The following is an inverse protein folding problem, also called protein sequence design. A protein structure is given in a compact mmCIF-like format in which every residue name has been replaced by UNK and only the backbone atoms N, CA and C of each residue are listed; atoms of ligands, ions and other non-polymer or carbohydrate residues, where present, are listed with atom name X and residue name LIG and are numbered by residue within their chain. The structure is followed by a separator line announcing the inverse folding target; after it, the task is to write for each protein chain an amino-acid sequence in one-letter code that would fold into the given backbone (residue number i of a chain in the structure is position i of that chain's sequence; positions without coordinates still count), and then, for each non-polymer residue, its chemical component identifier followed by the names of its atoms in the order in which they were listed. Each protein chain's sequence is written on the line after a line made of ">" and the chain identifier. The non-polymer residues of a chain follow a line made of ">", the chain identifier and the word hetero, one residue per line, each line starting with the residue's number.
data_IF_881233046162
#
_entry.id   IF_881233046162
#
_cell.length_a   1.000
_cell.length_b   1.000
_cell.length_c   1.000
_cell.angle_alpha   90.00
_cell.angle_beta   90.00
_cell.angle_gamma   90.00
#
_symmetry.space_group_name_H-M   'P 1'
#
loop_
_entity.id
_entity.type
_entity.pdbx_description
1 polymer ?
#
# COMPACT_ATOMS: atom_id res chain seq x y z
N UNK A 1 44.48 28.76 14.23
CA UNK A 1 43.85 29.59 13.33
C UNK A 1 44.38 29.64 11.80
N UNK A 2 43.29 28.56 11.60
CA UNK A 2 42.82 28.64 10.15
C UNK A 2 41.51 28.47 9.49
N UNK A 3 40.95 29.93 9.32
CA UNK A 3 39.77 30.34 9.24
C UNK A 3 39.65 31.11 7.99
N UNK A 4 40.39 30.36 6.67
CA UNK A 4 40.11 31.10 5.53
C UNK A 4 38.33 31.13 5.15
N UNK A 5 37.82 32.27 5.85
CA UNK A 5 36.51 32.09 5.36
C UNK A 5 36.10 32.03 4.04
N UNK A 6 36.34 31.19 3.23
CA UNK A 6 36.13 31.07 1.71
C UNK A 6 34.76 31.73 1.55
N UNK A 7 34.87 32.76 0.13
CA UNK A 7 33.59 33.76 0.41
C UNK A 7 32.86 32.68 -0.68
N UNK A 8 31.62 32.66 -0.19
CA UNK A 8 30.54 31.75 -0.55
C UNK A 8 30.38 32.07 -2.13
N UNK A 9 30.29 33.24 -2.51
CA UNK A 9 30.46 33.43 -3.59
C UNK A 9 31.46 32.94 -4.61
N UNK A 10 32.26 32.73 -4.01
CA UNK A 10 33.62 32.20 -4.99
C UNK A 10 33.13 30.65 -4.93
N UNK A 11 32.75 29.82 -4.10
CA UNK A 11 32.16 28.35 -4.15
C UNK A 11 31.43 28.09 -5.94
N UNK A 12 31.95 26.68 -5.98
CA UNK A 12 31.18 26.40 -7.32
C UNK A 12 29.56 26.54 -7.50
N UNK A 13 28.70 26.48 -8.59
CA UNK A 13 27.26 26.73 -8.37
C UNK A 13 26.43 25.69 -7.83
N UNK A 14 26.95 24.66 -7.61
CA UNK A 14 26.26 23.81 -6.79
C UNK A 14 26.09 23.61 -4.91
N UNK A 15 27.52 24.03 -4.57
CA UNK A 15 28.26 24.46 -3.72
C UNK A 15 27.61 25.50 -3.40
N UNK A 16 27.72 26.55 -3.82
CA UNK A 16 27.39 27.99 -3.22
C UNK A 16 25.09 27.84 -3.53
N UNK A 17 24.62 26.87 -4.16
CA UNK A 17 23.14 26.69 -3.67
C UNK A 17 23.32 26.04 -2.52
N UNK A 18 24.47 24.91 -1.93
CA UNK A 18 24.04 24.03 -0.94
C UNK A 18 24.21 24.91 0.67
N UNK A 19 25.43 26.06 0.13
CA UNK A 19 25.71 26.74 1.35
C UNK A 19 24.52 27.49 1.16
N UNK A 20 23.41 28.27 0.28
CA UNK A 20 22.27 28.91 0.95
C UNK A 20 21.49 28.25 1.33
N UNK A 21 20.95 27.17 1.47
CA UNK A 21 19.81 26.09 1.67
C UNK A 21 20.00 25.92 3.35
N UNK A 22 21.52 25.18 3.41
CA UNK A 22 22.07 25.34 4.48
C UNK A 22 22.33 26.39 5.25
N UNK A 23 22.16 27.34 5.12
CA UNK A 23 22.62 28.44 6.47
C UNK A 23 21.28 29.06 6.29
N UNK A 24 20.69 28.99 5.34
CA UNK A 24 19.59 29.56 5.27
C UNK A 24 19.91 31.76 4.74
N UNK A 25 20.90 31.84 4.43
CA UNK A 25 21.47 32.99 4.08
C UNK A 25 20.44 33.74 2.68
N UNK A 26 20.04 34.78 3.41
CA UNK A 26 19.15 35.22 2.31
C UNK A 26 17.55 34.63 1.82
N UNK A 27 16.97 33.93 2.88
CA UNK A 27 15.63 32.81 2.59
C UNK A 27 14.69 33.85 3.22
N UNK A 28 13.63 34.10 2.09
CA UNK A 28 12.38 34.34 2.11
C UNK A 28 11.17 33.77 2.00
N UNK A 29 11.27 32.48 2.64
CA UNK A 29 10.11 31.68 2.98
C UNK A 29 11.02 30.39 3.81
N UNK A 30 9.30 30.18 4.37
CA UNK A 30 10.43 28.45 4.91
C UNK A 30 8.93 27.52 5.39
N UNK A 31 9.45 26.23 5.21
CA UNK A 31 8.34 25.20 5.24
C UNK A 31 8.58 24.81 6.63
N UNK A 32 7.46 24.04 7.61
CA UNK A 32 7.51 23.66 8.87
C UNK A 32 7.21 22.32 8.64
N UNK A 33 8.12 21.37 8.59
CA UNK A 33 7.94 19.75 8.82
C UNK A 33 7.98 19.03 9.94
N UNK A 34 7.95 17.72 9.90
CA UNK A 34 7.72 16.92 10.88
C UNK A 34 8.74 15.79 11.03
N UNK A 35 9.61 15.56 11.70
CA UNK A 35 10.55 14.36 11.97
C UNK A 35 9.94 13.40 12.97
N UNK A 36 9.40 12.38 12.46
CA UNK A 36 8.75 11.72 14.39
C UNK A 36 8.27 12.35 15.54
N UNK A 37 7.33 13.59 14.66
CA UNK A 37 6.41 14.44 16.01
C UNK A 37 7.39 15.45 16.19
N UNK A 38 8.57 15.36 15.86
CA UNK A 38 9.81 16.90 16.26
C UNK A 38 9.66 17.80 14.85
N UNK A 39 9.15 19.02 15.25
CA UNK A 39 9.30 19.78 14.21
C UNK A 39 10.53 20.35 13.91
N UNK A 40 10.84 20.97 12.42
CA UNK A 40 12.11 20.94 11.78
C UNK A 40 11.46 22.28 10.83
N UNK A 41 11.99 23.52 10.82
CA UNK A 41 12.09 24.70 9.70
C UNK A 41 13.07 24.25 8.51
N UNK A 42 12.33 24.19 7.61
CA UNK A 42 13.35 24.18 6.12
C UNK A 42 13.14 26.16 5.78
N UNK A 43 14.61 26.45 5.77
CA UNK A 43 14.34 28.09 4.87
C UNK A 43 14.92 27.89 3.95
N UNK A 44 14.62 28.63 3.00
CA UNK A 44 14.33 27.87 1.46
C UNK A 44 14.12 29.96 0.73
N UNK A 45 14.53 29.53 -0.80
CA UNK A 45 14.30 30.89 -1.67
C UNK A 45 12.98 30.70 -2.32
N UNK A 46 12.16 31.23 -2.29
CA UNK A 46 11.27 31.49 -3.35
C UNK A 46 11.74 31.38 -4.60
N UNK A 47 12.56 32.73 -5.10
CA UNK A 47 12.96 32.63 -6.68
C UNK A 47 13.59 31.20 -7.32
N UNK A 48 13.89 29.83 -6.06
CA UNK A 48 14.19 29.09 -6.50
C UNK A 48 13.68 28.07 -7.09
N UNK A 49 12.39 28.17 -5.86
CA UNK A 49 11.03 27.17 -5.63
C UNK A 49 10.43 27.64 -6.93
N UNK A 50 10.06 28.65 -7.17
CA UNK A 50 9.09 29.31 -8.06
C UNK A 50 9.47 28.98 -9.63
N UNK A 51 10.91 28.82 -9.47
CA UNK A 51 11.36 28.60 -10.89
C UNK A 51 11.94 27.29 -11.47
N UNK A 52 11.52 26.38 -9.94
CA UNK A 52 11.61 24.63 -10.27
C UNK A 52 9.84 24.30 -10.23
N UNK A 53 8.93 24.89 -9.98
CA UNK A 53 7.38 24.53 -10.09
C UNK A 53 6.46 25.43 -10.13
N UNK A 54 5.50 24.96 -10.93
CA UNK A 54 4.12 26.65 -11.80
C UNK A 54 3.34 26.13 -9.91
N UNK A 55 3.58 25.57 -8.99
CA UNK A 55 2.56 25.38 -8.06
C UNK A 55 3.08 26.45 -6.70
N UNK A 56 4.42 26.04 -6.87
CA UNK A 56 5.61 26.96 -5.59
C UNK A 56 5.22 29.03 -6.41
N UNK A 57 4.89 28.93 -7.94
CA UNK A 57 4.61 29.93 -8.66
C UNK A 57 3.59 30.75 -7.81
N UNK A 58 2.20 30.06 -8.28
CA UNK A 58 0.95 29.87 -7.69
C UNK A 58 0.93 30.34 -6.07
N UNK A 59 1.48 29.27 -5.15
CA UNK A 59 1.48 29.64 -3.60
C UNK A 59 1.79 30.74 -3.09
N UNK A 60 3.26 31.76 -4.11
CA UNK A 60 4.09 32.41 -3.19
C UNK A 60 3.49 33.81 -4.15
N UNK A 61 3.28 33.53 -5.82
CA UNK A 61 2.46 35.50 -6.94
C UNK A 61 1.22 35.35 -6.57
N UNK A 62 0.81 34.04 -6.20
CA UNK A 62 -1.14 33.95 -6.16
C UNK A 62 -1.68 34.79 -4.94
N UNK A 63 -3.05 35.28 -4.80
CA UNK A 63 -3.74 35.89 -4.23
C UNK A 63 -4.20 34.62 -2.99
N UNK A 64 -3.06 33.66 -2.25
CA UNK A 64 -3.38 32.70 -1.42
C UNK A 64 -2.58 33.20 -0.15
N UNK A 65 -3.48 32.88 1.05
CA UNK A 65 -2.94 33.30 2.29
C UNK A 65 -1.23 32.74 2.61
N UNK A 66 -0.35 32.02 1.65
CA UNK A 66 0.50 31.44 2.03
C UNK A 66 1.40 32.69 1.46
N UNK A 67 0.92 33.36 0.39
CA UNK A 67 1.32 34.80 -0.56
C UNK A 67 1.96 35.84 0.61
N UNK A 68 0.73 36.02 1.38
CA UNK A 68 0.40 36.61 2.83
C UNK A 68 0.84 36.94 3.59
N UNK A 69 1.13 35.64 4.53
CA UNK A 69 1.65 35.37 5.60
C UNK A 69 3.38 34.98 5.76
N UNK A 70 3.97 35.56 7.23
CA UNK A 70 4.94 36.18 7.27
C UNK A 70 5.46 34.55 8.16
N UNK A 71 4.28 33.68 8.57
CA UNK A 71 4.67 32.27 9.15
C UNK A 71 5.40 31.27 8.26
N UNK A 72 5.34 30.25 9.08
CA UNK A 72 6.07 29.08 8.08
C UNK A 72 5.01 28.18 7.50
N UNK A 73 4.87 27.82 5.95
CA UNK A 73 4.35 26.84 5.39
C UNK A 73 4.27 25.49 6.22
N UNK A 74 3.26 24.90 6.53
CA UNK A 74 3.08 23.64 7.34
C UNK A 74 2.88 22.53 6.41
N UNK A 75 4.01 21.31 6.73
CA UNK A 75 3.29 20.34 5.96
C UNK A 75 3.89 18.93 6.90
N UNK A 76 2.38 18.10 7.22
CA UNK A 76 2.33 17.28 7.98
C UNK A 76 2.35 16.04 7.05
N UNK A 77 2.01 16.04 5.87
CA UNK A 77 2.06 14.44 5.39
C UNK A 77 3.01 13.77 4.84
N UNK A 78 4.29 13.89 5.22
CA UNK A 78 5.41 13.86 4.76
C UNK A 78 6.79 13.48 6.03
N UNK A 79 7.69 13.19 6.04
CA UNK A 79 9.00 13.12 6.99
C UNK A 79 9.28 14.44 6.41
N UNK A 80 10.17 15.29 7.39
CA UNK A 80 11.13 16.28 7.27
C UNK A 80 12.03 15.82 6.87
N UNK A 81 12.72 14.42 6.87
CA UNK A 81 13.64 14.46 5.82
C UNK A 81 13.38 13.59 4.41
N UNK A 82 12.62 13.61 4.38
CA UNK A 82 12.06 13.00 2.95
C UNK A 82 12.03 14.48 1.98
N UNK A 83 11.10 14.98 2.84
CA UNK A 83 11.02 16.69 2.18
C UNK A 83 12.41 17.81 1.57
N UNK A 84 13.13 17.29 2.59
CA UNK A 84 14.55 17.80 2.82
C UNK A 84 15.16 17.78 1.51
N UNK A 85 14.99 16.10 1.12
CA UNK A 85 15.65 15.77 0.23
C UNK A 85 14.51 15.78 -1.14
N UNK A 86 13.64 16.06 -0.95
CA UNK A 86 12.64 17.15 -2.19
C UNK A 86 13.10 18.48 -2.12
N UNK A 87 13.53 19.34 -1.66
CA UNK A 87 13.95 20.59 -1.95
C UNK A 87 15.74 20.74 -1.89
N UNK A 88 15.90 19.41 -1.31
CA UNK A 88 17.73 19.73 -1.86
C UNK A 88 17.78 19.56 -3.05
N UNK A 89 16.78 18.93 -4.29
CA UNK A 89 16.68 18.15 -5.37
C UNK A 89 16.60 19.71 -6.56
N UNK A 90 15.72 20.62 -6.12
CA UNK A 90 15.19 21.64 -6.97
C UNK A 90 16.70 22.60 -6.40
N UNK A 91 16.90 22.54 -5.57
CA UNK A 91 18.36 23.39 -5.41
C UNK A 91 19.36 23.56 -6.63
N UNK A 92 19.52 22.36 -7.03
CA UNK A 92 21.01 21.39 -7.34
C UNK A 92 20.71 20.53 -8.68
N UNK A 93 19.87 20.40 -8.67
CA UNK A 93 18.58 19.64 -9.70
C UNK A 93 20.06 17.87 -10.07
N UNK A 94 20.69 17.19 -8.53
CA UNK A 94 21.46 16.37 -8.71
C UNK A 94 20.73 14.84 -8.43
N UNK A 95 20.84 14.07 -9.23
CA UNK A 95 20.03 12.65 -9.13
C UNK A 95 21.05 11.58 -8.43
N UNK A 96 22.09 11.57 -7.99
CA UNK A 96 23.24 10.99 -7.93
C UNK A 96 22.83 10.12 -6.68
N UNK A 97 22.42 10.59 -5.76
CA UNK A 97 21.70 10.09 -4.36
C UNK A 97 20.52 9.70 -4.39
N UNK A 98 19.51 9.13 -5.72
CA UNK A 98 18.50 8.74 -6.18
C UNK A 98 18.34 6.94 -6.19
N UNK A 99 20.19 6.50 -6.77
CA UNK A 99 20.52 5.17 -6.48
C UNK A 99 20.67 4.47 -5.33
N UNK A 100 20.92 5.47 -4.30
CA UNK A 100 21.12 5.06 -2.76
C UNK A 100 19.65 4.86 -1.86
N UNK A 101 18.94 5.74 -1.85
CA UNK A 101 17.65 5.72 -1.63
C UNK A 101 17.12 4.87 -1.50
N UNK A 102 16.25 4.27 -0.18
CA UNK A 102 15.35 3.55 -0.36
C UNK A 102 14.41 3.44 -1.07
N UNK A 103 13.71 2.83 -1.26
CA UNK A 103 12.16 2.51 -2.12
C UNK A 103 11.32 3.61 -1.46
N UNK A 104 10.75 3.75 -0.15
CA UNK A 104 9.90 4.08 0.49
C UNK A 104 10.10 5.64 0.12
N UNK A 105 11.54 6.10 0.62
CA UNK A 105 12.08 7.45 0.41
C UNK A 105 11.91 8.23 -1.51
N UNK A 106 12.00 7.10 -2.58
CA UNK A 106 11.60 6.98 -3.65
C UNK A 106 10.32 7.53 -4.43
N UNK A 107 9.19 6.85 -3.52
CA UNK A 107 8.17 6.59 -3.75
C UNK A 107 7.48 8.14 -3.25
N UNK A 108 8.37 8.43 -1.62
CA UNK A 108 8.10 9.91 -0.83
C UNK A 108 8.09 11.24 -2.35
N UNK A 109 9.08 10.95 -2.73
CA UNK A 109 9.80 11.97 -3.82
C UNK A 109 8.77 11.94 -5.26
N UNK A 110 8.35 10.80 -5.88
CA UNK A 110 7.89 10.84 -6.53
C UNK A 110 6.36 11.31 -6.43
N UNK A 111 5.92 11.25 -4.51
CA UNK A 111 4.61 11.93 -4.33
C UNK A 111 4.60 13.23 -4.46
N UNK A 112 6.30 13.91 -4.01
CA UNK A 112 6.07 14.95 -3.71
C UNK A 112 6.22 15.85 -5.06
N UNK A 113 6.79 15.08 -6.04
CA UNK A 113 7.02 15.91 -7.17
C UNK A 113 5.76 15.64 -7.90
N UNK A 114 5.08 14.47 -7.74
CA UNK A 114 3.71 14.94 -8.49
C UNK A 114 3.10 16.22 -7.99
N UNK A 115 2.79 16.32 -6.70
CA UNK A 115 2.42 17.25 -5.95
C UNK A 115 2.59 18.64 -5.96
N UNK A 116 3.77 18.92 -6.24
CA UNK A 116 4.73 20.30 -6.50
C UNK A 116 4.93 20.27 -8.74
N UNK A 117 4.16 19.59 -9.17
CA UNK A 117 4.67 19.21 -10.55
C UNK A 117 6.17 19.55 -11.38
N UNK A 118 6.72 18.58 -10.51
CA UNK A 118 8.29 18.83 -10.67
C UNK A 118 8.20 17.22 -11.47
N UNK A 119 8.09 17.51 -13.17
CA UNK A 119 7.70 15.86 -13.74
C UNK A 119 9.35 15.39 -14.16
N UNK A 120 10.24 16.37 -14.07
CA UNK A 120 11.45 15.64 -13.94
C UNK A 120 12.15 14.84 -13.04
N UNK A 121 11.59 14.93 -12.25
CA UNK A 121 12.19 14.35 -10.70
C UNK A 121 11.32 13.14 -10.65
N UNK A 122 10.17 13.18 -11.30
CA UNK A 122 9.16 11.80 -11.33
C UNK A 122 9.87 10.83 -11.87
N UNK A 123 10.76 11.27 -13.33
CA UNK A 123 11.02 10.18 -14.39
C UNK A 123 12.04 9.76 -13.77
N UNK A 124 13.15 10.90 -12.87
CA UNK A 124 14.77 10.59 -12.33
C UNK A 124 14.01 8.95 -11.40
N UNK A 125 13.15 9.55 -10.43
CA UNK A 125 13.25 8.31 -9.15
C UNK A 125 12.36 7.25 -9.93
N UNK A 126 11.67 7.26 -11.01
CA UNK A 126 11.10 5.84 -11.82
C UNK A 126 11.95 5.16 -12.58
N UNK A 127 13.35 6.09 -13.38
CA UNK A 127 14.46 5.16 -13.93
C UNK A 127 15.34 4.99 -12.90
N UNK A 128 15.17 5.03 -11.44
CA UNK A 128 16.31 4.56 -10.57
C UNK A 128 15.59 3.37 -10.14
N UNK A 129 13.88 3.25 -10.15
CA UNK A 129 13.64 1.74 -9.58
C UNK A 129 13.56 1.02 -10.49
N UNK A 130 13.29 1.27 -12.04
CA UNK A 130 13.39 0.67 -12.78
C UNK A 130 15.06 -0.12 -13.33
N UNK A 131 15.74 0.39 -13.24
CA UNK A 131 17.30 -0.15 -12.98
C UNK A 131 17.07 -1.22 -11.62
N UNK A 132 16.70 -0.72 -10.54
CA UNK A 132 16.96 -1.64 -9.49
C UNK A 132 15.95 -3.05 -9.93
N UNK A 133 14.70 -2.82 -10.58
CA UNK A 133 14.27 -4.18 -10.85
C UNK A 133 14.87 -4.86 -11.73
N UNK A 134 15.38 -4.17 -12.81
CA UNK A 134 16.46 -4.66 -13.97
C UNK A 134 17.78 -5.55 -13.51
N UNK A 135 18.15 -5.25 -12.60
CA UNK A 135 19.21 -5.74 -11.56
C UNK A 135 18.76 -7.00 -10.94
N UNK A 136 17.78 -6.70 -10.50
CA UNK A 136 16.70 -7.58 -9.43
C UNK A 136 16.81 -7.72 -7.72
N UNK A 137 15.63 -7.46 -7.85
CA UNK A 137 14.83 -7.02 -5.97
C UNK A 137 14.83 -8.03 -5.79
N UNK A 138 14.44 -8.53 -3.91
CA UNK A 138 14.04 -9.12 -3.58
C UNK A 138 12.22 -9.78 -3.60
N UNK A 139 11.67 -10.75 -3.72
CA UNK A 139 10.67 -11.41 -4.39
C UNK A 139 9.72 -10.45 -3.57
N UNK A 140 9.78 -9.84 -2.15
CA UNK A 140 8.51 -9.11 -1.56
C UNK A 140 8.19 -7.68 -1.82
N UNK A 141 9.49 -7.29 -1.95
CA UNK A 141 9.88 -5.85 -2.93
C UNK A 141 9.44 -5.82 -4.16
N UNK A 142 9.51 -6.68 -5.11
CA UNK A 142 9.29 -6.56 -6.96
C UNK A 142 7.50 -6.66 -6.48
N UNK A 143 6.66 -7.50 -5.68
CA UNK A 143 5.58 -7.80 -5.94
C UNK A 143 4.62 -6.28 -5.41
N UNK A 144 5.27 -5.67 -4.33
CA UNK A 144 5.29 -4.35 -3.55
C UNK A 144 5.49 -3.14 -4.74
N UNK A 145 6.41 -3.55 -5.69
CA UNK A 145 6.46 -2.78 -6.98
C UNK A 145 5.45 -3.01 -7.60
N UNK A 146 5.14 -3.63 -8.58
CA UNK A 146 3.65 -4.22 -8.93
C UNK A 146 2.59 -3.49 -8.52
N UNK A 147 2.45 -3.52 -7.10
CA UNK A 147 0.98 -3.18 -6.65
C UNK A 147 1.12 -1.00 -6.89
N UNK A 148 2.26 -0.62 -6.72
CA UNK A 148 2.56 0.49 -6.27
C UNK A 148 2.28 0.77 -7.82
N UNK A 149 3.23 0.51 -9.01
CA UNK A 149 2.73 0.64 -10.17
C UNK A 149 1.34 0.86 -10.43
N UNK A 150 0.35 -0.17 -10.45
CA UNK A 150 -0.85 0.31 -10.24
C UNK A 150 -1.61 1.11 -9.79
N UNK A 151 -1.09 1.56 -8.31
CA UNK A 151 -1.64 2.35 -7.15
C UNK A 151 -0.96 4.20 -8.01
N UNK A 152 -0.18 3.99 -9.06
CA UNK A 152 0.19 5.27 -9.25
C UNK A 152 -0.11 5.32 -10.72
N UNK A 153 -0.76 4.69 -11.37
CA UNK A 153 -0.94 4.67 -12.87
C UNK A 153 0.20 4.39 -13.62
N UNK A 154 1.06 4.23 -13.10
CA UNK A 154 2.65 3.95 -14.34
C UNK A 154 2.35 2.91 -15.29
N UNK A 155 2.15 2.91 -16.75
CA UNK A 155 2.05 1.96 -17.72
C UNK A 155 4.08 1.07 -17.61
N UNK A 156 5.06 2.26 -17.81
CA UNK A 156 5.79 1.88 -17.90
C UNK A 156 6.79 0.96 -16.59
N UNK A 157 6.92 1.24 -15.66
CA UNK A 157 7.01 0.82 -14.45
C UNK A 157 6.17 -0.69 -13.96
N UNK A 158 4.87 -0.27 -14.38
CA UNK A 158 3.90 -2.06 -14.66
C UNK A 158 4.68 -2.92 -15.67
N UNK A 159 4.77 -2.27 -17.00
CA UNK A 159 5.40 -3.08 -17.71
C UNK A 159 6.97 -4.17 -17.16
N UNK A 160 7.64 -2.73 -16.74
CA UNK A 160 8.91 -3.10 -16.29
C UNK A 160 9.09 -4.43 -14.69
N UNK A 161 8.01 -3.91 -14.23
CA UNK A 161 7.63 -5.28 -13.08
C UNK A 161 6.85 -6.29 -13.50
N UNK A 162 6.02 -6.14 -14.59
CA UNK A 162 5.36 -7.49 -15.20
C UNK A 162 6.57 -8.60 -16.24
N UNK A 163 7.31 -7.68 -16.49
CA UNK A 163 8.49 -8.44 -16.99
C UNK A 163 9.57 -9.14 -16.04
N UNK A 164 9.71 -8.87 -15.26
CA UNK A 164 10.81 -9.30 -13.91
C UNK A 164 9.91 -10.72 -13.78
N UNK A 165 8.36 -10.01 -13.44
CA UNK A 165 7.81 -11.19 -12.93
C UNK A 165 7.28 -12.39 -13.98
N UNK A 166 7.35 -12.69 -14.92
CA UNK A 166 7.45 -13.54 -15.59
C UNK A 166 8.88 -14.27 -16.20
N UNK A 167 9.98 -13.63 -16.06
CA UNK A 167 10.94 -13.78 -16.31
C UNK A 167 11.13 -15.48 -15.14
N UNK A 168 10.48 -15.16 -13.76
CA UNK A 168 10.97 -16.81 -12.95
C UNK A 168 9.63 -16.48 -12.41
N UNK A 169 8.44 -16.59 -12.89
CA UNK A 169 6.76 -16.44 -12.08
C UNK A 169 6.96 -17.57 -11.09
N UNK A 170 7.47 -18.72 -11.02
CA UNK A 170 7.71 -19.89 -9.28
C UNK A 170 8.06 -18.74 -8.16
N UNK A 171 9.17 -17.89 -8.64
CA UNK A 171 9.58 -17.43 -7.65
C UNK A 171 8.97 -16.09 -6.87
N UNK A 172 7.85 -15.63 -7.57
CA UNK A 172 6.97 -14.66 -7.23
C UNK A 172 5.47 -14.82 -6.93
N UNK A 173 5.02 -15.58 -7.79
CA UNK A 173 3.57 -16.46 -7.19
C UNK A 173 2.81 -16.39 -5.86
N UNK A 174 3.81 -16.92 -5.27
CA UNK A 174 3.67 -17.50 -3.83
C UNK A 174 4.90 -16.51 -2.59
N UNK A 175 4.90 -15.30 -3.10
CA UNK A 175 5.94 -14.54 -2.01
C UNK A 175 4.81 -14.12 -0.64
N UNK A 176 5.28 -13.54 -0.16
CA UNK A 176 4.24 -13.38 0.98
C UNK A 176 3.79 -11.84 1.14
N UNK A 177 4.49 -11.15 0.05
CA UNK A 177 3.69 -9.94 -0.01
C UNK A 177 2.40 -10.05 -0.86
N UNK A 178 2.72 -11.41 -1.82
CA UNK A 178 1.14 -11.29 -2.53
C UNK A 178 0.05 -11.74 -1.84
N UNK A 179 0.11 -12.26 -0.85
CA UNK A 179 -1.36 -12.19 0.47
C UNK A 179 -1.44 -10.93 1.35
N UNK A 180 -0.31 -9.59 1.17
CA UNK A 180 -1.36 -8.21 1.40
C UNK A 180 -1.18 -7.72 0.45
N UNK A 181 -1.71 -7.66 -0.30
CA UNK A 181 -2.23 -7.15 -1.91
C UNK A 181 -3.53 -6.64 -1.68
N UNK A 182 -4.32 -6.18 -2.38
CA UNK A 182 -5.55 -5.39 -2.18
C UNK A 182 -6.39 -6.20 -3.38
N UNK A 183 -7.24 -6.35 -2.90
CA UNK A 183 -8.11 -7.43 -3.66
C UNK A 183 -8.32 -7.14 -5.31
N UNK A 184 -8.20 -5.59 -5.63
CA UNK A 184 -8.50 -5.26 -7.36
C UNK A 184 -6.90 -6.09 -7.85
N UNK A 185 -5.43 -5.78 -7.39
CA UNK A 185 -4.29 -5.67 -7.53
C UNK A 185 -3.74 -7.39 -7.96
N UNK A 186 -4.76 -8.29 -6.44
CA UNK A 186 -4.41 -9.62 -5.96
C UNK A 186 -4.87 -10.44 -7.85
N UNK A 187 -6.56 -9.82 -7.90
CA UNK A 187 -6.66 -10.49 -9.24
C UNK A 187 -6.00 -9.68 -10.60
N UNK A 188 -5.37 -8.93 -10.64
CA UNK A 188 -4.90 -8.29 -11.85
C UNK A 188 -3.43 -8.66 -11.91
N UNK A 189 -2.74 -9.50 -10.42
CA UNK A 189 -1.89 -10.16 -10.38
C UNK A 189 -1.48 -11.31 -10.83
N UNK A 190 -2.55 -12.37 -10.52
CA UNK A 190 -2.31 -13.61 -9.98
C UNK A 190 -3.10 -14.05 -11.82
N UNK A 191 -3.80 -12.57 -12.12
CA UNK A 191 -3.92 -13.15 -14.16
C UNK A 191 -2.13 -13.09 -14.60
N UNK A 192 -1.38 -12.13 -14.73
CA UNK A 192 -0.38 -12.30 -15.49
C UNK A 192 0.16 -13.29 -15.16
N UNK A 193 0.40 -14.35 -13.80
CA UNK A 193 0.60 -15.86 -14.10
C UNK A 193 -0.21 -16.86 -14.96
N UNK A 194 -1.47 -16.50 -15.65
CA UNK A 194 -2.12 -17.17 -16.46
C UNK A 194 -0.99 -17.78 -17.24
N UNK A 195 -1.11 -19.19 -18.02
CA UNK A 195 0.23 -19.82 -18.83
C UNK A 195 0.94 -19.92 -18.56
N UNK A 196 2.00 -18.98 -17.37
CA UNK A 196 3.10 -19.30 -17.20
C UNK A 196 3.51 -20.34 -15.89
N UNK A 197 2.11 -20.36 -15.09
CA UNK A 197 1.79 -21.41 -13.79
C UNK A 197 1.22 -22.20 -13.98
N UNK A 198 1.42 -23.42 -13.56
CA UNK A 198 0.28 -24.95 -13.61
C UNK A 198 -0.90 -24.10 -12.62
N UNK A 199 -2.18 -24.50 -13.36
CA UNK A 199 -3.24 -24.07 -12.29
C UNK A 199 -3.39 -24.72 -11.16
N UNK A 200 -2.84 -25.62 -10.97
CA UNK A 200 -3.01 -26.11 -9.70
C UNK A 200 -2.09 -24.90 -8.75
N UNK A 201 -0.98 -24.61 -9.14
CA UNK A 201 -0.60 -23.73 -8.40
C UNK A 201 -1.03 -22.17 -7.34
N UNK A 202 -1.46 -22.04 -8.92
CA UNK A 202 -2.22 -21.19 -9.29
C UNK A 202 -3.64 -20.84 -8.22
N UNK A 203 -4.25 -21.84 -8.43
CA UNK A 203 -5.14 -22.08 -7.40
C UNK A 203 -4.94 -22.32 -5.58
N UNK A 204 -3.72 -23.07 -5.54
CA UNK A 204 -3.10 -22.89 -4.17
C UNK A 204 -2.86 -21.38 -3.63
N UNK A 205 -2.52 -20.65 -4.52
CA UNK A 205 -2.01 -19.16 -4.08
C UNK A 205 -3.50 -18.37 -3.67
N UNK A 206 -4.45 -18.40 -5.13
CA UNK A 206 -5.60 -17.94 -4.42
C UNK A 206 -6.20 -18.59 -3.24
N UNK A 207 -6.68 -20.27 -3.45
CA UNK A 207 -7.02 -20.59 -2.06
C UNK A 207 -6.65 -19.95 -0.66
N UNK A 208 -5.00 -19.41 -0.78
CA UNK A 208 -4.14 -19.36 0.70
C UNK A 208 -4.64 -17.51 0.14
N UNK A 209 -4.71 -16.60 -0.16
CA UNK A 209 -4.81 -15.57 -0.44
C UNK A 209 -6.29 -15.10 0.34
N UNK A 210 -7.45 -15.99 0.12
CA UNK A 210 -8.85 -16.01 0.50
C UNK A 210 -8.93 -16.68 1.74
N UNK A 211 -8.18 -17.44 2.51
CA UNK A 211 -7.88 -17.53 3.95
C UNK A 211 -7.18 -16.60 4.98
N UNK A 212 -6.13 -15.85 4.24
CA UNK A 212 -5.71 -15.25 4.68
C UNK A 212 -6.36 -13.49 4.43
N UNK A 213 -7.22 -13.40 3.75
CA UNK A 213 -7.97 -12.22 4.12
C UNK A 213 -9.26 -12.38 4.59
N UNK A 214 -9.52 -13.61 5.28
CA UNK A 214 -10.61 -14.37 5.99
C UNK A 214 -12.03 -14.12 4.86
N UNK A 215 -11.95 -14.08 3.84
CA UNK A 215 -12.60 -14.56 2.74
C UNK A 215 -13.55 -15.81 3.20
N UNK A 216 -12.68 -17.23 3.26
CA UNK A 216 -13.13 -18.15 3.72
C UNK A 216 -12.95 -18.61 5.04
N UNK A 217 -13.66 -19.23 5.88
CA UNK A 217 -13.74 -20.34 7.17
C UNK A 217 -12.39 -21.16 6.97
N UNK A 218 -11.64 -20.89 7.91
CA UNK A 218 -10.76 -22.35 8.09
C UNK A 218 -11.96 -23.47 8.33
N UNK A 219 -11.06 -24.68 6.99
CA UNK A 219 -12.09 -25.51 7.32
C UNK A 219 -12.06 -26.22 8.66
N UNK A 220 -13.13 -26.58 9.07
CA UNK A 220 -13.60 -27.10 10.34
C UNK A 220 -13.07 -28.50 9.94
N UNK A 221 -11.89 -28.61 10.69
CA UNK A 221 -12.17 -30.44 10.90
C UNK A 221 -13.45 -31.47 11.42
N UNK A 222 -13.94 -32.05 10.62
CA UNK A 222 -14.90 -32.84 11.22
C UNK A 222 -14.66 -33.15 13.02
N UNK A 223 -15.07 -32.49 13.88
CA UNK A 223 -14.84 -32.70 15.13
C UNK A 223 -15.30 -34.26 15.36
N UNK A 224 -14.36 -34.64 15.42
CA UNK A 224 -14.42 -36.15 16.26
C UNK A 224 -14.36 -35.63 18.09
N UNK A 225 -15.52 -35.78 18.62
CA UNK A 225 -15.72 -35.31 19.63
C UNK A 225 -14.01 -35.69 20.73
N UNK A 226 -13.86 -34.89 21.08
CA UNK A 226 -13.03 -34.93 22.55
C UNK A 226 -12.48 -33.67 23.17
N UNK A 227 -13.12 -33.90 24.51
CA UNK A 227 -12.65 -32.71 25.42
C UNK A 227 -11.43 -33.28 25.49
N UNK A 228 -10.34 -32.21 26.18
CA UNK A 228 -9.57 -31.85 26.81
C UNK A 228 -8.20 -30.94 25.99
N UNK A 229 -8.38 -30.41 25.84
CA UNK A 229 -6.71 -29.84 26.29
C UNK A 229 -6.34 -28.03 26.00
N UNK A 230 -6.16 -27.23 27.31
CA UNK A 230 -5.75 -25.64 27.47
C UNK A 230 -4.05 -26.04 26.39
N UNK A 231 -4.23 -25.20 25.79
CA UNK A 231 -2.77 -24.42 25.57
C UNK A 231 -2.77 -23.58 24.13
N UNK A 232 -1.84 -22.38 24.17
CA UNK A 232 -1.17 -21.72 23.23
C UNK A 232 -2.47 -21.08 22.46
N UNK A 233 -3.03 -20.09 23.00
CA UNK A 233 -3.94 -18.66 22.66
C UNK A 233 -2.13 -17.63 22.62
N UNK A 234 -1.27 -17.45 21.83
CA UNK A 234 -0.52 -16.09 22.03
C UNK A 234 0.38 -16.28 20.87
N UNK A 235 0.44 -15.03 20.32
CA UNK A 235 1.13 -14.79 19.17
C UNK A 235 0.65 -14.63 17.73
N UNK A 236 -0.46 -13.41 17.86
CA UNK A 236 -0.01 -12.01 16.98
C UNK A 236 -0.72 -10.80 17.19
N UNK A 237 -0.29 -10.05 17.95
CA UNK A 237 0.13 -8.69 17.95
C UNK A 237 1.08 -8.48 17.20
N UNK A 238 1.13 -7.03 16.35
CA UNK A 238 2.12 -6.25 15.50
C UNK A 238 2.48 -6.67 14.44
N UNK A 239 1.98 -6.45 12.86
CA UNK A 239 2.26 -5.08 12.65
C UNK A 239 1.44 -4.46 11.41
N UNK A 240 0.77 -2.52 11.94
CA UNK A 240 0.15 -2.51 11.31
C UNK A 240 1.62 -1.61 10.37
N UNK A 241 1.83 -2.01 9.21
CA UNK A 241 2.32 -0.71 8.74
C UNK A 241 1.15 0.00 7.85
N UNK A 242 1.30 1.70 8.27
CA UNK A 242 0.29 2.39 7.93
C UNK A 242 0.19 2.42 6.63
N UNK A 243 -0.41 2.08 5.63
CA UNK A 243 -0.90 2.37 4.62
C UNK A 243 -1.92 3.44 4.25
N UNK A 244 -1.23 4.79 4.28
CA UNK A 244 -2.32 6.28 4.36
C UNK A 244 -2.95 6.09 2.81
N UNK A 245 -4.11 6.10 2.74
CA UNK A 245 -4.87 5.94 1.75
C UNK A 245 -5.56 7.53 1.75
N UNK A 246 -4.71 7.88 0.75
CA UNK A 246 -5.06 9.62 0.51
C UNK A 246 -6.58 9.77 -0.17
N UNK A 247 -7.28 10.21 0.05
CA UNK A 247 -8.64 10.46 -0.30
C UNK A 247 -8.85 11.96 -0.13
N UNK A 248 -8.38 12.60 -1.64
CA UNK A 248 -8.86 13.73 -1.80
C UNK A 248 -10.19 14.39 -1.47
N UNK A 249 -10.52 15.30 -0.77
CA UNK A 249 -11.75 15.88 -0.91
C UNK A 249 -11.54 17.25 -1.00
N UNK A 250 -11.96 18.27 -1.51
CA UNK A 250 -11.80 19.99 -1.65
C UNK A 250 -12.94 20.30 -0.81
N UNK A 251 -13.19 21.32 -0.24
CA UNK A 251 -14.59 21.91 0.02
C UNK A 251 -14.35 22.71 1.29
N UNK A 252 -14.35 23.89 1.25
CA UNK A 252 -14.98 24.55 2.44
C UNK A 252 -15.01 24.76 3.55
N UNK A 253 -14.67 26.04 4.05
CA UNK A 253 -14.98 26.72 5.24
C UNK A 253 -16.37 26.62 6.04
N UNK A 254 -16.22 26.93 7.32
CA UNK A 254 -16.82 27.56 8.21
C UNK A 254 -16.81 27.80 9.87
N UNK A 255 -16.32 28.96 10.56
CA UNK A 255 -15.72 29.22 11.95
C UNK A 255 -17.06 29.35 12.79
N UNK A 256 -16.92 29.14 13.88
CA UNK A 256 -16.92 30.29 14.99
C UNK A 256 -17.22 29.45 16.15
N UNK A 257 -16.49 30.75 17.38
CA UNK A 257 -16.41 30.43 18.66
C UNK A 257 -17.47 29.87 19.92
N UNK A 258 -17.01 29.41 20.83
CA UNK A 258 -17.42 30.15 22.09
C UNK A 258 -16.51 29.66 23.34
N UNK A 259 -16.37 29.96 24.01
CA UNK A 259 -15.53 29.84 25.44
C UNK A 259 -16.18 29.80 26.51
N UNK A 260 -16.36 29.11 27.35
CA UNK A 260 -16.20 30.16 29.23
C UNK A 260 -16.28 28.94 29.97
N UNK A 261 -15.58 28.55 30.98
CA UNK A 261 -15.66 28.73 32.30
C UNK A 261 -16.02 27.04 32.90
N UNK A 262 -14.49 26.96 33.45
CA UNK A 262 -14.06 26.39 35.25
C UNK A 262 -15.93 25.98 36.35
N UNK A 263 -15.77 24.96 36.58
CA UNK A 263 -15.81 24.68 38.52
C UNK A 263 -15.73 23.40 38.45
N UNK A 264 -14.75 23.49 39.53
CA UNK A 264 -14.22 22.60 40.82
C UNK A 264 -15.55 21.89 41.24
N UNK A 265 -15.78 20.20 41.60
CA UNK A 265 -16.54 20.28 42.53
C UNK A 265 -16.39 18.57 43.22
N UNK A 266 -15.71 18.23 44.38
CA UNK A 266 -15.23 16.98 44.81
C UNK A 266 -16.64 16.87 45.39
N UNK A 267 -17.01 15.68 45.28
CA UNK A 267 -17.55 15.04 46.46
C UNK A 267 -17.37 13.47 46.81
N UNK A 268 -16.68 12.59 47.71
CA UNK A 268 -17.17 12.22 47.99
C UNK A 268 -17.99 10.60 48.32
N UNK A 269 -18.28 10.10 47.98
CA UNK A 269 -19.47 8.74 48.60
C UNK A 269 -18.96 7.35 48.68
N UNK A 270 -18.93 7.49 50.31
CA UNK A 270 -18.48 5.93 50.36
C UNK A 270 -19.65 5.34 50.61
N UNK A 271 -19.30 3.69 50.11
CA UNK A 271 -19.71 2.50 50.29
C UNK A 271 -21.41 2.57 50.52
N UNK A 272 -22.21 1.82 49.57
CA UNK A 272 -22.59 0.95 50.42
C UNK A 272 -23.19 -0.35 49.40
N UNK A 273 -23.35 -1.33 49.89
CA UNK A 273 -23.30 -2.68 48.84
C UNK A 273 -24.82 -2.82 48.68
N UNK A 274 -25.30 -3.10 47.38
CA UNK A 274 -26.66 -3.89 46.97
C UNK A 274 -26.66 -4.89 45.75
N UNK A 275 -26.96 -5.88 45.71
CA UNK A 275 -26.49 -6.44 44.53
C UNK A 275 -27.81 -6.18 43.79
N UNK A 276 -27.96 -5.89 42.37
CA UNK A 276 -28.66 -6.33 41.20
C UNK A 276 -28.80 -7.66 40.17
N UNK A 277 -30.09 -8.24 40.42
CA UNK A 277 -30.53 -9.62 39.70
C UNK A 277 -30.05 -8.69 38.29
N UNK A 278 -29.90 -9.79 37.02
CA UNK A 278 -29.39 -10.13 35.77
C UNK A 278 -30.38 -9.21 34.74
N UNK A 279 -30.75 -8.07 34.89
CA UNK A 279 -30.81 -7.81 33.18
C UNK A 279 -30.78 -8.23 31.93
N UNK A 280 -31.62 -9.17 31.31
CA UNK A 280 -31.38 -9.57 29.70
C UNK A 280 -31.30 -8.29 29.04
N UNK A 281 -29.87 -8.22 28.97
CA UNK A 281 -30.04 -7.48 27.50
C UNK A 281 -30.73 -8.11 26.04
N UNK A 282 -31.48 -7.05 25.61
CA UNK A 282 -31.81 -7.46 24.60
C UNK A 282 -30.69 -7.22 23.54
N UNK A 283 -30.56 -7.89 22.99
CA UNK A 283 -29.85 -7.40 21.49
C UNK A 283 -30.37 -6.34 20.01
N UNK A 284 -29.51 -5.07 20.46
CA UNK A 284 -30.25 -3.95 19.31
C UNK A 284 -29.24 -4.37 18.84
N UNK A 285 -28.73 -4.83 17.69
CA UNK A 285 -28.36 -4.89 16.16
C UNK A 285 -28.59 -3.71 15.39
N UNK A 286 -28.12 -2.72 15.24
CA UNK A 286 -28.49 -1.48 14.37
C UNK A 286 -29.00 -2.30 13.09
N UNK A 287 -29.71 -2.01 12.56
CA UNK A 287 -30.28 -2.37 10.65
C UNK A 287 -29.09 -2.07 10.14
N UNK A 288 -28.91 -0.80 10.02
CA UNK A 288 -27.55 -0.48 9.33
C UNK A 288 -26.40 -1.21 9.17
N UNK A 289 -25.54 -1.46 10.33
CA UNK A 289 -24.75 -2.42 10.21
C UNK A 289 -25.08 -3.96 9.85
N UNK A 290 -26.11 -4.62 9.87
CA UNK A 290 -26.89 -5.86 9.49
C UNK A 290 -26.60 -5.75 7.63
N UNK A 291 -27.28 -4.35 7.15
CA UNK A 291 -27.61 -4.29 5.47
C UNK A 291 -26.03 -4.13 4.91
N UNK A 292 -24.73 -3.06 5.77
CA UNK A 292 -23.36 -2.98 5.61
C UNK A 292 -22.63 -4.47 5.39
N UNK A 293 -22.56 -4.91 6.20
CA UNK A 293 -22.40 -6.66 6.18
C UNK A 293 -22.58 -7.36 5.22
N UNK A 294 -24.25 -7.43 4.85
CA UNK A 294 -24.63 -7.98 4.17
C UNK A 294 -23.76 -7.41 2.10
N UNK A 295 -23.97 -6.43 2.28
CA UNK A 295 -23.63 -6.03 0.92
C UNK A 295 -21.89 -6.07 0.70
N UNK A 296 -21.33 -6.20 2.00
CA UNK A 296 -20.01 -6.65 2.11
C UNK A 296 -19.52 -8.24 1.51
N UNK A 297 -20.39 -8.86 2.19
CA UNK A 297 -20.44 -10.61 2.09
C UNK A 297 -20.64 -10.54 0.56
N UNK A 298 -21.92 -9.65 -0.03
CA UNK A 298 -21.85 -9.80 -1.95
C UNK A 298 -20.80 -9.32 -2.37
N UNK A 299 -19.90 -8.58 -2.02
CA UNK A 299 -19.02 -7.91 -3.02
C UNK A 299 -17.72 -9.34 -2.54
N UNK A 300 -17.78 -9.61 -1.64
CA UNK A 300 -16.72 -10.58 -1.11
C UNK A 300 -17.12 -12.29 -2.28
N UNK A 301 -18.18 -12.33 -2.33
CA UNK A 301 -18.61 -13.64 -2.57
C UNK A 301 -18.62 -13.32 -4.63
N UNK A 302 -18.55 -11.95 -4.81
CA UNK A 302 -18.79 -11.48 -6.67
C UNK A 302 -17.10 -12.04 -7.00
N UNK A 303 -16.07 -11.24 -5.68
CA UNK A 303 -14.74 -11.29 -5.90
C UNK A 303 -14.17 -12.90 -6.26
N UNK A 304 -14.54 -13.68 -5.20
CA UNK A 304 -14.32 -15.22 -5.23
C UNK A 304 -14.77 -15.93 -6.29
N UNK A 305 -15.67 -15.66 -6.75
CA UNK A 305 -16.39 -16.31 -8.01
C UNK A 305 -15.74 -15.46 -9.36
N UNK A 306 -15.32 -14.67 -9.30
CA UNK A 306 -14.71 -13.72 -10.32
C UNK A 306 -12.62 -14.45 -10.16
N UNK A 307 -12.53 -14.91 -9.06
CA UNK A 307 -11.38 -15.55 -8.82
C UNK A 307 -11.20 -16.72 -9.69
N UNK A 308 -12.10 -17.91 -9.00
CA UNK A 308 -12.31 -19.10 -9.46
C UNK A 308 -12.37 -19.49 -10.84
N UNK A 309 -13.05 -18.26 -11.31
CA UNK A 309 -13.84 -18.41 -13.13
C UNK A 309 -12.46 -18.15 -13.41
N UNK A 310 -11.54 -17.22 -13.35
CA UNK A 310 -10.06 -17.31 -13.69
C UNK A 310 -9.21 -18.73 -13.87
N UNK A 311 -9.51 -19.91 -12.71
CA UNK A 311 -9.01 -21.09 -12.94
C UNK A 311 -9.57 -22.19 -14.30
N UNK A 312 -8.34 -22.48 -14.41
CA UNK A 312 -8.67 -23.31 -16.03
C UNK A 312 -8.64 -25.24 -15.29
N UNK A 313 -9.74 -25.56 -14.59
CA UNK A 313 -9.84 -26.71 -13.48
C UNK A 313 -9.75 -27.80 -14.98
N UNK A 314 -9.59 -27.94 -15.83
CA UNK A 314 -9.87 -28.67 -16.86
C UNK A 314 -8.19 -29.12 -17.51
N UNK A 315 -7.35 -28.12 -16.97
CA UNK A 315 -6.08 -28.32 -17.38
C UNK A 315 -5.31 -29.32 -15.89
N UNK A 316 -5.71 -29.48 -15.18
CA UNK A 316 -5.31 -30.22 -13.80
C UNK A 316 -5.53 -31.35 -14.11
N UNK A 317 -4.68 -32.40 -13.55
CA UNK A 317 -4.87 -34.04 -13.26
C UNK A 317 -6.48 -34.11 -12.15
N UNK A 318 -6.97 -35.63 -12.07
CA UNK A 318 -7.87 -35.64 -11.10
C UNK A 318 -7.08 -35.82 -9.61
N UNK A 319 -6.00 -36.10 -9.76
CA UNK A 319 -5.48 -36.10 -8.38
C UNK A 319 -4.76 -34.73 -7.57
N UNK A 320 -4.73 -33.59 -8.72
CA UNK A 320 -4.49 -32.39 -8.59
C UNK A 320 -5.23 -31.47 -8.26
N UNK A 321 -6.80 -32.20 -8.79
CA UNK A 321 -7.74 -31.35 -8.18
C UNK A 321 -8.43 -31.93 -6.46
N UNK A 322 -8.49 -33.10 -6.49
CA UNK A 322 -8.87 -33.82 -5.61
C UNK A 322 -7.97 -33.53 -4.17
N UNK A 323 -6.44 -33.41 -4.35
CA UNK A 323 -5.71 -32.63 -3.15
C UNK A 323 -5.62 -31.17 -3.38
N UNK A 324 -6.33 -30.62 -4.17
CA UNK A 324 -6.21 -28.81 -3.70
C UNK A 324 -7.61 -28.68 -4.15
N UNK A 325 -8.50 -28.27 -5.09
CA UNK A 325 -9.38 -27.64 -5.07
C UNK A 325 -10.78 -28.53 -4.41
N UNK A 326 -10.25 -29.94 -4.52
CA UNK A 326 -11.22 -30.96 -3.83
C UNK A 326 -11.23 -30.57 -2.39
N UNK A 327 -10.55 -30.21 -1.92
CA UNK A 327 -10.28 -29.82 -0.39
C UNK A 327 -10.75 -28.50 0.40
N UNK A 328 -10.80 -27.55 -1.07
CA UNK A 328 -10.79 -26.26 -0.31
C UNK A 328 -12.45 -25.66 -0.24
N UNK A 329 -12.16 -24.51 0.90
CA UNK A 329 -13.76 -24.50 0.90
C UNK A 329 -14.22 -23.63 0.01
N UNK A 330 -13.45 -23.07 -0.92
CA UNK A 330 -13.91 -22.38 -2.21
C UNK A 330 -15.11 -22.59 -2.83
N UNK A 331 -15.28 -24.04 -2.83
CA UNK A 331 -15.85 -24.53 -4.27
C UNK A 331 -16.91 -25.57 -3.42
N UNK A 332 -18.32 -25.06 -3.71
CA UNK A 332 -19.19 -26.48 -2.95
C UNK A 332 -19.33 -27.79 -3.77
N UNK A 333 -19.85 -28.07 -2.68
CA UNK A 333 -19.68 -30.07 -3.04
C UNK A 333 -20.08 -30.48 -4.21
N UNK A 334 -21.00 -29.45 -4.71
CA UNK A 334 -22.16 -29.81 -6.31
C UNK A 334 -21.09 -29.39 -7.27
N UNK A 335 -20.34 -28.31 -6.97
CA UNK A 335 -19.40 -27.54 -8.07
C UNK A 335 -17.74 -28.51 -8.14
N UNK A 336 -17.75 -29.09 -7.08
CA UNK A 336 -16.63 -30.07 -7.32
C UNK A 336 -16.84 -31.06 -7.82
N UNK A 337 -17.72 -31.67 -7.82
CA UNK A 337 -18.42 -33.16 -8.32
C UNK A 337 -18.52 -32.81 -9.65
N UNK A 338 -18.86 -31.42 -10.42
CA UNK A 338 -18.94 -31.09 -11.73
C UNK A 338 -17.70 -31.24 -12.56
N UNK A 339 -16.72 -30.22 -11.53
CA UNK A 339 -15.83 -29.89 -12.32
C UNK A 339 -14.96 -31.73 -12.23
N UNK A 340 -14.70 -32.40 -11.00
CA UNK A 340 -14.02 -33.80 -11.29
C UNK A 340 -14.57 -34.28 -12.57
N UNK A 341 -15.98 -34.61 -13.13
CA UNK A 341 -16.37 -35.26 -13.71
C UNK A 341 -15.86 -34.88 -15.51
N UNK A 342 -15.79 -33.51 -15.11
CA UNK A 342 -15.43 -32.68 -16.55
C UNK A 342 -13.81 -32.94 -16.93
N UNK A 343 -13.09 -33.00 -15.75
CA UNK A 343 -11.58 -33.28 -15.38
C UNK A 343 -11.58 -34.69 -16.41
N UNK A 344 -12.02 -35.76 -15.62
CA UNK A 344 -12.10 -36.81 -16.09
C UNK A 344 -12.40 -37.10 -17.28
N UNK A 345 -13.67 -36.62 -18.03
CA UNK A 345 -14.03 -37.09 -19.30
C UNK A 345 -12.52 -36.24 -20.20
N UNK A 346 -11.99 -34.78 -19.76
CA UNK A 346 -11.42 -34.57 -20.70
C UNK A 346 -10.09 -35.52 -20.72
N UNK A 347 -9.82 -36.14 -20.01
CA UNK A 347 -8.53 -36.74 -19.59
C UNK A 347 -8.85 -38.16 -20.53
N UNK A 348 -10.10 -38.84 -20.44
CA UNK A 348 -10.09 -39.97 -21.35
C UNK A 348 -10.43 -39.39 -22.66
N UNK A 349 -11.25 -38.08 -23.46
CA UNK A 349 -11.14 -37.65 -24.75
C UNK A 349 -9.97 -37.86 -24.80
N UNK A 350 -8.26 -37.05 -24.75
CA UNK A 350 -6.89 -36.72 -24.81
C UNK A 350 -6.92 -38.27 -24.98
N UNK A 351 -6.93 -39.06 -24.19
CA UNK A 351 -5.99 -40.32 -24.11
C UNK A 351 -6.38 -40.95 -25.69
N UNK A 352 -7.86 -41.02 -25.50
CA UNK A 352 -8.63 -41.99 -27.36
C UNK A 352 -7.85 -40.75 -28.17
N UNK A 353 -7.41 -39.42 -28.14
CA UNK A 353 -7.05 -38.53 -29.34
C UNK A 353 -5.70 -38.73 -29.46
N UNK A 354 -4.72 -39.11 -28.31
CA UNK A 354 -3.47 -39.89 -28.50
C UNK A 354 -3.29 -41.03 -29.21
N UNK A 355 -3.83 -41.95 -28.63
CA UNK A 355 -4.10 -43.65 -29.36
C UNK A 355 -4.91 -43.78 -30.89
N UNK A 356 -5.43 -42.50 -31.49
CA UNK A 356 -5.64 -42.40 -32.91
C UNK A 356 -4.72 -41.63 -33.58
N UNK A 357 -3.48 -41.58 -33.41
CA UNK A 357 -2.59 -40.88 -34.42
C UNK A 357 -1.48 -42.25 -35.22
N UNK A 358 -1.59 -42.13 -36.53
CA UNK A 358 -1.01 -43.62 -37.23
C UNK A 358 0.28 -43.54 -36.84
#
# INVERSE_FOLDING_TARGET
>A
MENSSTVWQDLQYRERMEYLLESGHLSDCSFAVFEEGTKMIIKCHKFVLISSSPVFERMFEGDFEESKTSNHIVLDDVSGQDFKKFIEYLYWHDNRCLQEYELPTLQTLIYLSKKFLVSTMVNKCLDAIKRRLAIGLDADITVDLFAYAHQIDNSDLLTSAKMVLRQNPLLYIDAEAVYDLSSDVFLKFIFEFQSLVTERKRFDVIDRYCRTQGLIGTPSTPTANNKDADTAAAVSSMKKVATTNIVLNVGESADELKTIKKDENDNEIKTKKDDPAPFKEADNENPEQEEEEKRDREKNNEFIKTLISNVQFSKMSPYDFCSGPGVSGLLTYDTKFQLLSNICVCVEKNRLLSTARP
#
